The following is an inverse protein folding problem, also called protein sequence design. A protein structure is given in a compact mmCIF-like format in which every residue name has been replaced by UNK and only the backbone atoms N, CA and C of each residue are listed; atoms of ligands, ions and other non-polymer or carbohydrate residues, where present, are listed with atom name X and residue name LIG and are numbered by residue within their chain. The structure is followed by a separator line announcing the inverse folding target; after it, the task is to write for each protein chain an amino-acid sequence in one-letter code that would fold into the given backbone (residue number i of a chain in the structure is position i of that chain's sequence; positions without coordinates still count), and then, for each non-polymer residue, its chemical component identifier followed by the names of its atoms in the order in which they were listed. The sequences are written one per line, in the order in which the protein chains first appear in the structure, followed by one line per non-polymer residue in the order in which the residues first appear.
data_IF_419636136527
#
_entry.id   IF_419636136527
#
_cell.length_a   1.000
_cell.length_b   1.000
_cell.length_c   1.000
_cell.angle_alpha   90.00
_cell.angle_beta   90.00
_cell.angle_gamma   90.00
#
_symmetry.space_group_name_H-M   'P 1'
#
loop_
_entity.id
_entity.type
_entity.pdbx_description
1 polymer ?
#
# COMPACT_ATOMS: atom_id res chain seq x y z
N UNK A 1 15.06 43.81 25.99
CA UNK A 1 16.51 42.29 26.58
C UNK A 1 15.72 41.56 27.47
N UNK A 2 15.32 40.57 27.33
CA UNK A 2 15.15 40.11 28.70
C UNK A 2 16.43 39.81 29.47
N UNK A 3 16.24 40.38 31.11
CA UNK A 3 17.06 40.09 32.08
C UNK A 3 17.29 38.84 32.82
N UNK A 4 17.82 38.13 32.61
CA UNK A 4 17.85 36.58 34.01
C UNK A 4 18.91 37.29 34.95
N UNK A 5 18.12 36.92 36.15
CA UNK A 5 18.40 37.34 37.51
C UNK A 5 20.03 36.82 37.25
N UNK A 6 21.58 37.65 37.96
CA UNK A 6 22.56 37.07 37.84
C UNK A 6 23.06 35.69 38.90
N UNK A 7 21.83 35.41 39.86
CA UNK A 7 22.16 34.25 40.77
C UNK A 7 21.79 33.29 39.98
N UNK A 8 21.46 32.90 39.10
CA UNK A 8 20.81 31.89 38.38
C UNK A 8 22.07 31.19 37.39
N UNK A 9 23.24 31.95 37.12
CA UNK A 9 24.56 31.53 36.38
C UNK A 9 24.94 30.15 36.45
N UNK A 10 24.90 29.37 37.95
CA UNK A 10 24.98 28.00 38.76
C UNK A 10 23.62 27.14 38.03
N UNK A 11 22.66 27.53 37.82
CA UNK A 11 21.49 26.80 37.42
C UNK A 11 21.43 26.63 36.11
N UNK A 12 22.31 27.29 35.21
CA UNK A 12 22.45 27.06 34.06
C UNK A 12 23.97 25.87 33.89
N UNK A 13 24.51 26.62 34.76
CA UNK A 13 25.54 25.57 34.78
C UNK A 13 25.78 24.08 34.83
N UNK A 14 24.30 24.13 35.53
CA UNK A 14 23.84 22.75 36.14
C UNK A 14 23.45 22.51 35.01
N UNK A 15 22.37 22.80 34.04
CA UNK A 15 21.80 22.47 32.91
C UNK A 15 22.73 21.46 32.24
N UNK A 16 23.45 22.97 31.57
CA UNK A 16 24.35 22.36 30.58
C UNK A 16 25.55 20.80 31.39
N UNK A 17 25.38 20.41 32.40
CA UNK A 17 26.14 19.04 32.35
C UNK A 17 25.32 17.96 32.26
N UNK A 18 23.41 18.59 32.29
CA UNK A 18 22.89 17.38 32.29
C UNK A 18 22.42 17.37 30.87
N UNK A 19 22.65 18.60 29.51
CA UNK A 19 22.90 17.92 28.61
C UNK A 19 23.58 16.83 27.59
N UNK A 20 23.10 15.92 27.06
CA UNK A 20 23.68 14.95 26.68
C UNK A 20 23.27 14.37 25.30
N UNK A 21 24.11 14.20 24.35
CA UNK A 21 23.84 14.04 22.72
C UNK A 21 22.29 13.18 22.61
N UNK A 22 22.53 12.01 23.31
CA UNK A 22 21.23 10.29 23.36
C UNK A 22 20.14 11.34 23.19
N UNK A 23 20.14 12.50 24.52
CA UNK A 23 18.38 12.66 24.64
C UNK A 23 17.87 13.66 23.21
N UNK A 24 18.81 13.63 22.67
CA UNK A 24 18.28 14.06 21.47
C UNK A 24 18.28 13.29 19.69
N UNK A 25 17.36 13.75 19.12
CA UNK A 25 16.98 12.85 18.07
C UNK A 25 18.22 13.76 16.63
N UNK A 26 18.20 14.73 16.70
CA UNK A 26 18.61 15.44 15.75
C UNK A 26 19.88 16.21 16.78
N UNK A 27 21.45 16.16 15.54
CA UNK A 27 22.41 16.86 16.03
C UNK A 27 22.40 18.46 16.15
N UNK A 28 21.38 19.14 15.68
CA UNK A 28 20.98 20.26 15.33
C UNK A 28 20.55 20.59 16.18
N UNK A 29 19.43 19.91 17.06
CA UNK A 29 18.39 20.61 18.46
C UNK A 29 19.45 20.12 19.63
N UNK A 30 20.06 19.42 19.48
CA UNK A 30 21.24 18.95 20.86
C UNK A 30 22.02 20.50 20.98
N UNK A 31 22.59 20.94 19.37
CA UNK A 31 23.68 22.19 19.38
C UNK A 31 22.89 23.16 19.73
N UNK A 32 21.25 23.31 19.48
CA UNK A 32 20.50 24.49 19.49
C UNK A 32 20.42 24.42 20.83
N UNK A 33 20.05 23.33 21.90
CA UNK A 33 19.76 23.34 23.44
C UNK A 33 20.97 24.16 23.94
N UNK A 34 22.19 23.74 23.72
CA UNK A 34 23.67 23.86 24.33
C UNK A 34 23.75 25.60 23.83
N UNK A 35 23.42 25.98 22.93
CA UNK A 35 23.57 27.42 22.40
C UNK A 35 22.94 28.21 23.63
N UNK A 36 21.42 28.07 23.46
CA UNK A 36 20.25 28.45 24.08
C UNK A 36 21.00 28.91 25.42
N UNK A 37 21.37 27.52 26.23
CA UNK A 37 21.45 27.43 27.39
C UNK A 37 22.88 27.96 27.97
N UNK A 38 23.70 28.03 27.23
CA UNK A 38 25.07 29.39 27.09
C UNK A 38 24.97 30.49 26.96
N UNK A 39 23.75 30.64 26.27
CA UNK A 39 23.36 32.25 25.82
C UNK A 39 22.87 33.03 27.11
N UNK A 40 22.18 31.66 27.81
CA UNK A 40 21.33 32.12 29.31
C UNK A 40 22.38 32.35 30.15
N UNK A 41 23.09 31.22 30.14
CA UNK A 41 24.28 31.65 31.40
C UNK A 41 25.41 32.70 31.22
N UNK A 42 25.67 33.20 29.93
CA UNK A 42 26.22 34.20 29.49
C UNK A 42 25.61 35.71 29.67
N UNK A 43 24.06 35.48 30.02
CA UNK A 43 23.63 36.89 30.28
C UNK A 43 23.66 36.77 31.32
N UNK A 44 23.33 36.24 32.42
CA UNK A 44 23.65 35.86 34.10
C UNK A 44 25.23 36.39 34.09
N UNK A 45 26.15 35.73 33.29
CA UNK A 45 27.58 36.17 34.08
C UNK A 45 28.28 37.68 33.15
N UNK A 46 27.87 38.17 32.81
CA UNK A 46 28.31 38.82 31.63
C UNK A 46 29.68 38.36 30.57
N UNK A 47 29.43 37.39 30.43
CA UNK A 47 30.66 36.39 29.60
C UNK A 47 30.74 37.00 28.22
N UNK A 48 32.15 37.31 27.64
CA UNK A 48 32.54 37.62 26.28
C UNK A 48 31.84 36.78 25.50
N UNK A 49 31.65 37.12 24.12
CA UNK A 49 31.14 35.92 22.71
C UNK A 49 32.66 34.76 22.97
N UNK A 50 34.20 35.26 22.46
CA UNK A 50 34.73 34.41 22.76
C UNK A 50 34.63 33.44 23.71
N UNK A 51 33.99 33.95 24.96
CA UNK A 51 33.89 32.68 26.33
C UNK A 51 32.61 31.42 26.04
N UNK A 52 31.48 32.17 25.29
CA UNK A 52 30.52 31.56 25.02
C UNK A 52 30.53 30.61 23.98
N UNK A 53 31.52 30.91 22.80
CA UNK A 53 31.88 30.26 21.78
C UNK A 53 32.84 28.77 22.29
N UNK A 54 33.75 29.45 23.10
CA UNK A 54 34.84 28.26 23.88
C UNK A 54 33.76 27.40 24.76
N UNK A 55 32.62 27.91 25.59
CA UNK A 55 31.79 26.75 26.10
C UNK A 55 31.16 25.97 25.74
N UNK A 56 30.18 26.43 24.22
CA UNK A 56 29.98 25.70 23.81
C UNK A 56 30.32 24.60 22.93
N UNK A 57 31.88 25.27 22.66
CA UNK A 57 32.68 23.53 21.81
C UNK A 57 32.93 23.06 23.23
N UNK A 58 33.21 23.25 24.59
CA UNK A 58 34.13 22.01 25.76
C UNK A 58 32.41 21.35 26.09
N UNK A 59 31.12 21.75 26.68
CA UNK A 59 30.13 20.99 26.45
C UNK A 59 29.68 20.13 25.38
N UNK A 60 29.98 20.61 24.32
CA UNK A 60 29.34 19.81 22.92
C UNK A 60 30.46 18.71 23.03
N UNK A 61 31.72 18.56 22.51
CA UNK A 61 32.61 17.48 23.06
C UNK A 61 32.43 16.90 23.74
N UNK A 62 32.64 17.53 24.95
CA UNK A 62 32.34 16.09 26.45
C UNK A 62 31.21 15.64 26.24
N UNK A 63 30.09 16.31 25.70
CA UNK A 63 28.85 15.40 26.26
C UNK A 63 28.22 14.82 24.60
N UNK A 64 29.67 14.86 23.50
CA UNK A 64 28.60 13.81 22.66
C UNK A 64 28.90 12.50 22.74
N UNK A 65 27.90 11.56 22.32
CA UNK A 65 27.74 10.30 22.30
C UNK A 65 29.13 9.61 21.95
N UNK A 66 30.00 8.71 22.90
CA UNK A 66 31.41 8.20 22.84
C UNK A 66 31.46 7.20 21.13
N UNK A 67 30.53 6.84 20.92
CA UNK A 67 30.32 6.22 19.79
C UNK A 67 30.42 6.97 18.31
N UNK A 68 30.28 7.91 18.64
CA UNK A 68 30.38 9.13 17.61
C UNK A 68 31.54 9.90 17.59
N UNK A 69 31.58 10.39 18.66
CA UNK A 69 33.66 11.06 18.96
C UNK A 69 34.07 9.97 18.49
N UNK A 70 34.49 8.79 18.50
CA UNK A 70 35.05 7.74 18.37
C UNK A 70 35.55 7.85 16.74
N UNK A 71 33.80 7.80 16.11
CA UNK A 71 34.15 7.24 14.42
C UNK A 71 34.26 8.55 13.69
N UNK A 72 34.36 9.95 14.43
CA UNK A 72 34.65 11.20 13.95
C UNK A 72 36.19 11.31 14.56
N UNK A 73 36.79 11.11 15.08
CA UNK A 73 38.14 11.17 15.27
C UNK A 73 38.67 10.26 14.30
N UNK A 74 38.63 9.26 14.21
CA UNK A 74 38.55 8.42 12.67
C UNK A 74 38.82 9.24 11.46
N UNK A 75 37.99 9.94 11.27
CA UNK A 75 37.36 10.52 9.96
C UNK A 75 38.12 11.50 9.86
N UNK A 76 38.98 12.10 11.35
CA UNK A 76 39.80 13.78 10.94
C UNK A 76 39.31 14.79 11.86
N UNK A 77 37.62 14.58 11.98
CA UNK A 77 37.01 15.46 12.45
C UNK A 77 37.03 15.65 14.12
N UNK A 78 37.58 17.10 14.40
CA UNK A 78 38.15 17.10 15.72
C UNK A 78 37.54 18.24 16.71
N UNK A 79 37.03 19.23 15.44
CA UNK A 79 36.31 20.32 16.18
C UNK A 79 34.54 20.11 16.40
N UNK A 80 33.97 20.92 17.34
CA UNK A 80 32.69 20.84 17.51
C UNK A 80 31.73 20.96 16.17
N UNK A 81 32.34 22.42 15.66
CA UNK A 81 31.86 22.60 14.07
C UNK A 81 31.81 22.12 12.97
N UNK A 82 32.98 20.99 12.67
CA UNK A 82 33.31 19.73 12.10
C UNK A 82 32.54 18.95 12.43
N UNK A 83 32.18 18.26 13.20
CA UNK A 83 31.12 16.93 13.68
C UNK A 83 30.09 17.28 13.42
N UNK A 84 29.71 18.86 13.80
CA UNK A 84 28.29 18.90 13.33
C UNK A 84 27.96 18.78 12.33
N UNK A 85 28.32 19.85 11.11
CA UNK A 85 28.15 19.75 9.94
C UNK A 85 28.59 18.36 9.82
N UNK A 86 29.71 17.39 9.66
CA UNK A 86 29.31 16.55 8.90
C UNK A 86 28.30 15.24 9.54
N UNK A 87 27.90 14.99 10.11
CA UNK A 87 26.71 14.53 10.95
C UNK A 87 25.01 14.82 10.29
N UNK A 88 25.36 16.32 10.32
CA UNK A 88 24.04 17.32 9.24
C UNK A 88 24.03 16.50 8.24
N UNK A 89 25.43 16.33 7.57
CA UNK A 89 25.42 15.91 6.58
C UNK A 89 24.87 14.57 6.07
N UNK A 90 25.09 13.87 6.83
CA UNK A 90 24.51 12.44 7.05
C UNK A 90 23.46 12.34 7.14
N UNK A 91 22.87 12.90 8.10
CA UNK A 91 21.48 13.02 8.46
C UNK A 91 19.99 13.41 7.27
N UNK A 92 21.07 14.69 6.65
CA UNK A 92 20.07 15.09 5.35
C UNK A 92 20.17 13.73 4.09
N UNK A 93 21.25 13.14 3.86
CA UNK A 93 21.80 11.93 3.27
C UNK A 93 20.48 10.77 3.81
N UNK A 94 20.64 10.67 4.79
CA UNK A 94 19.25 9.49 5.61
C UNK A 94 18.23 9.94 5.02
N UNK A 95 17.73 10.83 5.37
CA UNK A 95 16.21 11.30 5.23
C UNK A 95 15.48 11.28 3.90
N UNK A 96 17.12 11.94 2.76
CA UNK A 96 16.49 11.41 1.38
C UNK A 96 16.09 10.22 1.11
N UNK A 97 17.13 9.17 1.62
CA UNK A 97 17.07 8.00 1.11
C UNK A 97 15.61 7.11 1.63
N UNK A 98 15.45 7.67 2.90
CA UNK A 98 13.84 7.04 3.77
C UNK A 98 12.53 7.72 2.93
N UNK A 99 12.77 9.30 2.22
CA UNK A 99 11.88 9.67 1.03
C UNK A 99 11.96 9.04 0.14
N UNK A 100 13.27 8.69 -0.57
CA UNK A 100 13.29 7.61 -1.85
C UNK A 100 12.31 6.39 -1.60
N UNK A 101 12.26 5.72 -0.52
CA UNK A 101 12.00 4.64 -0.43
C UNK A 101 10.47 4.40 -0.03
N UNK A 102 10.09 5.62 0.41
CA UNK A 102 8.50 5.93 0.64
C UNK A 102 8.03 6.22 -0.76
N UNK A 103 8.44 6.87 -1.46
CA UNK A 103 8.29 7.65 -3.10
C UNK A 103 8.17 6.13 -4.09
N UNK A 104 9.32 4.98 -3.86
CA UNK A 104 9.05 3.75 -4.25
C UNK A 104 8.32 2.78 -3.98
N UNK A 105 7.51 2.89 -2.76
CA UNK A 105 6.95 1.86 -2.14
C UNK A 105 5.19 2.49 -2.13
N UNK A 106 5.27 4.09 -2.22
CA UNK A 106 3.38 4.73 -3.16
C UNK A 106 3.46 4.46 -4.35
N UNK A 107 4.26 4.20 -5.21
CA UNK A 107 4.38 3.72 -6.57
C UNK A 107 4.40 2.38 -6.80
N UNK A 108 4.55 1.80 -5.95
CA UNK A 108 4.11 0.07 -5.87
C UNK A 108 3.09 -0.08 -5.59
N UNK A 109 2.34 0.50 -4.88
CA UNK A 109 0.59 0.42 -3.97
C UNK A 109 -0.31 0.87 -5.02
N UNK A 110 0.21 2.52 -5.67
CA UNK A 110 -0.98 2.78 -6.49
C UNK A 110 -0.77 2.72 -7.95
N UNK A 111 0.09 1.67 -7.92
CA UNK A 111 0.04 1.14 -9.12
C UNK A 111 -0.37 -0.44 -9.35
N UNK A 112 -0.42 -0.87 -7.85
CA UNK A 112 -1.46 -2.02 -7.81
C UNK A 112 -2.93 -1.61 -7.45
N UNK A 113 -3.10 -0.71 -6.78
CA UNK A 113 -4.25 -0.14 -6.70
C UNK A 113 -5.22 0.01 -7.70
N UNK A 114 -4.37 0.51 -8.66
CA UNK A 114 -5.37 0.86 -9.87
C UNK A 114 -5.50 0.13 -10.81
N UNK A 115 -4.50 -1.21 -10.46
CA UNK A 115 -4.92 -2.67 -11.28
C UNK A 115 -6.11 -3.11 -10.78
N UNK A 116 -6.80 -2.82 -9.30
CA UNK A 116 -7.88 -3.73 -9.08
C UNK A 116 -9.13 -2.73 -8.67
N UNK A 117 -9.52 -2.05 -9.92
CA UNK A 117 -10.86 -1.94 -10.53
C UNK A 117 -11.99 -2.85 -11.48
N UNK A 118 -11.51 -4.03 -12.05
CA UNK A 118 -12.61 -4.76 -12.37
C UNK A 118 -13.25 -5.28 -11.12
N UNK A 119 -14.47 -4.83 -11.23
CA UNK A 119 -15.52 -5.56 -9.59
C UNK A 119 -14.92 -6.92 -10.02
N UNK A 120 -14.81 -7.10 -8.73
CA UNK A 120 -14.55 -8.91 -7.98
C UNK A 120 -15.59 -9.46 -9.00
N UNK A 121 -15.99 -10.09 -9.90
CA UNK A 121 -17.26 -10.64 -10.45
C UNK A 121 -17.12 -12.09 -9.47
N UNK A 122 -17.96 -12.15 -8.75
CA UNK A 122 -18.49 -12.35 -7.40
C UNK A 122 -18.86 -14.03 -8.51
N UNK A 123 -18.35 -15.29 -8.81
CA UNK A 123 -18.59 -16.11 -9.49
C UNK A 123 -20.14 -16.74 -9.18
N UNK A 124 -21.27 -16.06 -10.16
CA UNK A 124 -22.47 -16.06 -9.75
C UNK A 124 -22.71 -17.69 -9.33
N UNK A 125 -23.18 -17.47 -8.21
CA UNK A 125 -23.94 -19.36 -7.46
C UNK A 125 -24.37 -19.28 -8.55
N UNK A 126 -23.90 -21.10 -9.26
CA UNK A 126 -25.20 -21.22 -10.18
C UNK A 126 -26.30 -22.11 -8.99
N UNK A 127 -27.62 -21.78 -9.34
CA UNK A 127 -28.40 -21.52 -8.57
C UNK A 127 -29.22 -22.45 -9.62
N UNK A 128 -29.95 -23.56 -9.90
CA UNK A 128 -31.35 -23.61 -10.48
C UNK A 128 -32.98 -23.89 -9.31
N UNK A 129 -33.41 -22.61 -9.89
CA UNK A 129 -34.84 -22.58 -8.75
C UNK A 129 -35.49 -23.95 -9.54
N UNK A 130 -35.75 -24.41 -10.33
CA UNK A 130 -36.15 -26.04 -11.11
C UNK A 130 -35.85 -27.06 -9.63
N UNK A 131 -34.29 -27.17 -9.65
CA UNK A 131 -33.95 -28.33 -9.18
C UNK A 131 -33.90 -28.50 -7.54
N UNK A 132 -33.14 -26.62 -7.28
CA UNK A 132 -33.55 -25.99 -5.97
C UNK A 132 -31.85 -26.80 -5.00
N UNK A 133 -30.75 -26.71 -6.57
CA UNK A 133 -29.74 -26.99 -5.90
C UNK A 133 -28.19 -26.13 -7.06
N UNK A 134 -27.27 -26.11 -6.14
CA UNK A 134 -26.27 -25.45 -6.84
C UNK A 134 -25.18 -26.05 -7.98
N UNK A 135 -25.82 -26.91 -8.51
CA UNK A 135 -24.83 -27.90 -9.48
C UNK A 135 -24.78 -27.28 -11.04
N UNK A 136 -25.94 -26.39 -10.81
CA UNK A 136 -26.06 -25.64 -12.78
C UNK A 136 -27.00 -24.54 -12.47
N UNK A 137 -27.20 -23.12 -13.30
CA UNK A 137 -27.97 -22.40 -13.35
C UNK A 137 -29.32 -22.76 -13.96
N UNK A 138 -30.41 -22.29 -13.63
CA UNK A 138 -32.05 -22.16 -14.27
C UNK A 138 -31.96 -22.11 -15.55
N UNK A 139 -31.22 -21.07 -16.30
CA UNK A 139 -30.75 -21.31 -17.85
C UNK A 139 -30.91 -22.39 -18.35
N UNK A 140 -29.48 -22.94 -18.11
CA UNK A 140 -28.79 -23.69 -18.52
C UNK A 140 -30.30 -25.12 -18.24
N UNK A 141 -30.28 -25.54 -17.12
CA UNK A 141 -31.75 -26.35 -17.42
C UNK A 141 -32.79 -26.33 -18.13
N UNK A 142 -33.11 -25.14 -18.60
CA UNK A 142 -34.50 -24.93 -19.40
C UNK A 142 -33.81 -25.23 -20.79
N UNK A 143 -32.69 -24.67 -21.39
CA UNK A 143 -31.67 -25.25 -22.42
C UNK A 143 -31.60 -26.62 -22.48
N UNK A 144 -31.60 -27.40 -22.29
CA UNK A 144 -31.28 -28.61 -21.87
C UNK A 144 -32.51 -29.33 -21.77
N UNK A 145 -33.31 -28.92 -20.98
CA UNK A 145 -35.20 -29.33 -21.30
C UNK A 145 -35.50 -29.20 -22.53
N UNK A 146 -35.39 -28.06 -22.93
CA UNK A 146 -35.94 -27.43 -24.46
C UNK A 146 -35.22 -28.73 -25.57
N UNK A 147 -33.75 -28.48 -25.76
CA UNK A 147 -33.02 -29.74 -26.15
C UNK A 147 -34.03 -31.22 -26.35
N UNK A 148 -34.17 -31.86 -24.91
CA UNK A 148 -34.81 -32.52 -25.11
C UNK A 148 -36.11 -32.93 -25.08
N UNK A 149 -36.87 -31.67 -25.04
CA UNK A 149 -38.34 -32.04 -25.82
C UNK A 149 -38.14 -31.79 -26.71
N UNK A 150 -37.36 -31.22 -27.44
CA UNK A 150 -36.86 -31.38 -29.19
C UNK A 150 -36.46 -32.45 -29.83
N UNK A 151 -35.59 -33.24 -29.02
CA UNK A 151 -35.37 -34.35 -29.16
C UNK A 151 -36.51 -35.76 -29.06
N UNK A 152 -37.53 -35.54 -28.31
CA UNK A 152 -38.72 -36.00 -28.19
C UNK A 152 -39.64 -36.01 -28.78
N UNK A 153 -39.53 -34.95 -30.12
CA UNK A 153 -40.35 -34.67 -30.93
C UNK A 153 -39.89 -35.07 -31.99
N UNK A 154 -38.31 -35.07 -32.20
CA UNK A 154 -38.01 -36.05 -33.43
C UNK A 154 -37.65 -37.15 -33.14
N UNK A 155 -37.64 -38.03 -32.01
CA UNK A 155 -37.98 -39.24 -31.74
C UNK A 155 -39.55 -39.74 -32.11
N UNK A 156 -40.42 -39.09 -31.82
CA UNK A 156 -42.14 -39.40 -31.84
C UNK A 156 -42.07 -38.66 -33.84
N UNK A 157 -41.02 -37.91 -34.20
CA UNK A 157 -41.66 -37.95 -35.66
C UNK A 157 -41.03 -38.92 -36.74
N UNK A 158 -40.05 -39.52 -35.94
CA UNK A 158 -39.27 -40.41 -36.31
C UNK A 158 -39.38 -42.06 -35.83
N UNK A 159 -40.76 -42.16 -35.11
CA UNK A 159 -41.55 -43.33 -34.43
C UNK A 159 -42.47 -43.13 -35.13
N UNK A 160 -43.19 -42.27 -35.87
CA UNK A 160 -44.12 -41.72 -36.96
C UNK A 160 -43.75 -42.69 -38.49
N UNK A 161 -42.54 -42.84 -38.42
CA UNK A 161 -41.66 -43.07 -40.09
C UNK A 161 -41.35 -44.78 -39.05
N UNK A 162 -41.57 -45.34 -38.44
CA UNK A 162 -41.57 -46.61 -38.16
C UNK A 162 -42.02 -47.55 -36.70
N UNK A 163 -42.99 -48.24 -36.56
CA UNK A 163 -43.35 -48.99 -37.60
C UNK A 163 -44.35 -49.56 -38.61
N UNK A 164 -44.69 -50.18 -39.29
CA UNK A 164 -46.13 -50.69 -40.20
C UNK A 164 -46.63 -49.54 -41.17
N UNK A 165 -45.73 -48.52 -41.46
CA UNK A 165 -46.29 -47.12 -42.33
C UNK A 165 -46.14 -47.35 -43.70
N UNK A 166 -45.22 -48.34 -44.36
CA UNK A 166 -45.37 -48.03 -45.79
C UNK A 166 -46.41 -48.71 -46.50
N UNK A 167 -47.30 -49.24 -46.18
CA UNK A 167 -48.77 -49.56 -46.24
C UNK A 167 -49.95 -48.57 -46.16
N UNK A 168 -49.73 -47.26 -45.72
CA UNK A 168 -51.16 -46.36 -45.22
C UNK A 168 -50.66 -45.03 -46.00
N UNK A 169 -49.32 -44.86 -46.63
CA UNK A 169 -49.23 -43.99 -47.57
C UNK A 169 -49.69 -43.75 -48.61
N UNK A 170 -50.19 -45.49 -48.99
CA UNK A 170 -49.94 -45.65 -50.39
C UNK A 170 -51.74 -45.31 -50.97
N UNK A 171 -52.86 -45.64 -49.86
CA UNK A 171 -53.91 -46.03 -50.22
C UNK A 171 -54.77 -44.69 -50.32
N UNK A 172 -54.72 -43.76 -49.70
CA UNK A 172 -55.26 -42.92 -50.27
C UNK A 172 -54.41 -41.81 -51.29
N UNK A 173 -53.25 -41.55 -51.35
CA UNK A 173 -52.98 -41.28 -53.17
C UNK A 173 -53.58 -41.94 -54.36
N UNK A 174 -53.54 -43.46 -54.49
CA UNK A 174 -54.31 -44.83 -55.13
C UNK A 174 -56.03 -44.50 -55.21
N UNK A 175 -56.19 -43.93 -54.09
CA UNK A 175 -58.20 -43.72 -54.13
C UNK A 175 -58.06 -42.04 -54.65
N UNK A 176 -57.39 -41.35 -54.75
CA UNK A 176 -57.33 -39.94 -55.58
C UNK A 176 -57.04 -39.86 -56.57
N UNK A 177 -56.34 -40.99 -57.25
CA UNK A 177 -55.77 -41.02 -58.56
C UNK A 177 -57.17 -42.05 -58.91
N UNK A 178 -57.76 -43.10 -58.44
CA UNK A 178 -58.83 -44.01 -59.51
C UNK A 178 -59.76 -42.97 -59.44
N UNK A 179 -60.29 -42.16 -58.47
CA UNK A 179 -61.41 -41.16 -58.63
C UNK A 179 -61.16 -40.12 -59.71
N UNK A 180 -60.24 -39.75 -60.01
CA UNK A 180 -59.56 -38.90 -61.13
C UNK A 180 -60.03 -39.25 -62.68
N UNK A 181 -59.59 -40.73 -62.81
CA UNK A 181 -59.94 -41.40 -63.81
C UNK A 181 -61.16 -41.75 -64.44
N UNK A 182 -61.99 -41.90 -63.36
CA UNK A 182 -63.63 -42.32 -63.45
C UNK A 182 -64.43 -41.19 -63.90
N UNK A 183 -64.35 -39.75 -63.94
CA UNK A 183 -64.96 -38.74 -63.92
C UNK A 183 -63.87 -37.63 -65.70
N UNK A 184 -63.16 -38.61 -66.18
CA UNK A 184 -63.55 -37.98 -67.77
C UNK A 184 -63.45 -39.57 -69.01
#
# INVERSE_FOLDING_TARGET
MEKYPVEDGQIYLKQLQKIRQENYRFIGDYEDTIKECVNKWALCTEAKKDEEIRRIEEVFLTNLNPKVEIEMLKTGHTTAQTISDKIKCIEKILRRQIKEREMSHNTFIQNNTERVKEPLQIPKEKYCSYHKNFSHNTSDCWTKRNKEKHRNQWINARNCFSWKGAECCNQNLIKTIRLNMLQN
#
